data_IF_899225897221
#
_entry.id   IF_899225897221
#
_cell.length_a   1.000
_cell.length_b   1.000
_cell.length_c   1.000
_cell.angle_alpha   90.00
_cell.angle_beta   90.00
_cell.angle_gamma   90.00
#
_symmetry.space_group_name_H-M   'P 1'
#
loop_
_entity.id
_entity.type
_entity.pdbx_description
1 polymer ?
#
# COMPACT_ATOMS: atom_id res chain seq x y z
N UNK A 1 5.90 16.32 13.32
CA UNK A 1 6.33 15.19 14.32
C UNK A 1 5.72 13.90 13.75
N UNK A 2 4.46 13.63 14.29
CA UNK A 2 3.75 12.36 14.14
C UNK A 2 4.13 11.19 13.01
N UNK A 3 3.88 12.10 11.85
CA UNK A 3 4.59 11.65 10.75
C UNK A 3 6.05 10.45 10.57
N UNK A 4 6.80 11.48 11.20
CA UNK A 4 7.80 10.80 11.57
C UNK A 4 7.94 9.22 12.57
N UNK A 5 7.52 9.75 13.37
CA UNK A 5 6.95 8.40 14.36
C UNK A 5 6.80 7.46 14.03
N UNK A 6 5.25 7.91 13.24
CA UNK A 6 4.45 6.56 12.15
C UNK A 6 5.82 5.76 11.53
N UNK A 7 6.39 6.92 10.52
CA UNK A 7 7.34 5.71 9.60
C UNK A 7 8.27 5.33 10.44
N UNK A 8 8.99 5.74 11.70
CA UNK A 8 9.55 4.87 12.74
C UNK A 8 9.07 3.24 13.33
N UNK A 9 8.15 3.62 13.80
CA UNK A 9 7.11 2.64 14.66
C UNK A 9 6.79 1.65 14.00
N UNK A 10 6.23 1.99 12.40
CA UNK A 10 5.96 0.63 11.31
C UNK A 10 7.58 0.00 10.57
N UNK A 11 8.29 0.64 10.61
CA UNK A 11 9.52 0.30 9.84
C UNK A 11 9.02 0.45 8.62
N UNK A 12 8.10 2.21 7.68
CA UNK A 12 8.19 2.24 6.15
C UNK A 12 8.97 3.60 5.66
N UNK A 13 8.95 3.79 4.84
CA UNK A 13 9.58 4.75 4.50
C UNK A 13 8.55 6.20 3.42
N UNK A 14 7.32 5.71 3.75
CA UNK A 14 6.31 6.38 3.68
C UNK A 14 5.21 6.19 3.78
N UNK A 15 4.29 7.31 4.62
CA UNK A 15 2.95 6.97 5.33
C UNK A 15 2.13 7.01 3.89
N UNK A 16 0.92 6.37 4.58
CA UNK A 16 -0.02 6.11 3.51
C UNK A 16 -1.27 7.64 3.66
N UNK A 17 -2.21 7.43 2.64
CA UNK A 17 -3.28 8.54 2.55
C UNK A 17 -3.84 8.35 3.91
N UNK A 18 -4.63 7.24 4.35
CA UNK A 18 -5.15 7.29 5.37
C UNK A 18 -4.74 8.09 6.83
N UNK A 19 -3.37 8.42 6.99
CA UNK A 19 -3.16 9.20 8.10
C UNK A 19 -2.97 10.64 7.86
N UNK A 20 -2.81 11.06 6.67
CA UNK A 20 -2.29 12.18 5.62
C UNK A 20 -4.14 12.74 5.79
N UNK A 21 -4.92 11.82 5.41
CA UNK A 21 -6.70 12.32 5.85
C UNK A 21 -6.95 12.43 7.13
N UNK A 22 -6.40 11.94 8.31
CA UNK A 22 -6.42 12.09 9.58
C UNK A 22 -5.64 13.67 10.03
N UNK A 23 -4.90 13.57 9.51
CA UNK A 23 -4.08 14.92 9.92
C UNK A 23 -5.18 16.44 9.61
N UNK A 24 -5.70 16.22 8.32
CA UNK A 24 -7.01 17.32 7.69
C UNK A 24 -8.21 17.34 8.74
N UNK A 25 -8.26 16.64 9.89
CA UNK A 25 -9.20 16.73 10.99
C UNK A 25 -8.30 16.99 12.37
N UNK A 26 -9.18 18.21 13.13
CA UNK A 26 -8.35 18.40 13.99
C UNK A 26 -8.69 17.42 15.34
N UNK A 27 -7.12 16.91 15.65
CA UNK A 27 -7.13 16.70 16.57
C UNK A 27 -6.99 14.73 16.32
N UNK A 28 -7.53 14.78 15.03
CA UNK A 28 -8.13 12.66 14.66
C UNK A 28 -6.47 12.31 14.48
N UNK A 29 -5.72 13.01 14.02
CA UNK A 29 -4.59 11.98 13.98
C UNK A 29 -3.56 11.77 15.08
N UNK A 30 -3.89 12.86 16.21
CA UNK A 30 -3.04 12.69 17.53
C UNK A 30 -3.84 11.59 18.06
N UNK A 31 -4.91 11.65 18.07
CA UNK A 31 -6.00 11.00 18.90
C UNK A 31 -5.99 9.34 18.32
N UNK A 32 -5.52 9.49 17.27
CA UNK A 32 -5.66 7.87 16.43
C UNK A 32 -4.61 7.32 16.98
N UNK A 33 -3.34 8.15 16.07
CA UNK A 33 -1.98 7.45 16.70
C UNK A 33 -1.58 7.10 18.37
N UNK A 34 -2.00 7.94 18.95
CA UNK A 34 -2.18 7.67 20.42
C UNK A 34 -2.45 6.59 20.84
N UNK A 35 -3.68 5.74 20.13
CA UNK A 35 -4.31 4.38 20.56
C UNK A 35 -3.41 3.76 19.67
N UNK A 36 -2.97 3.85 18.51
CA UNK A 36 -2.10 2.83 17.59
C UNK A 36 -0.82 2.42 17.59
N UNK A 37 -0.36 3.64 18.06
CA UNK A 37 0.81 3.82 18.40
C UNK A 37 2.01 2.48 19.19
N UNK A 38 0.99 2.84 20.73
CA UNK A 38 1.48 1.69 21.44
C UNK A 38 1.16 0.10 20.95
N UNK A 39 0.18 -0.33 20.14
CA UNK A 39 -0.53 -1.50 19.45
C UNK A 39 0.80 -1.74 18.37
N UNK A 40 1.34 -1.11 17.51
CA UNK A 40 2.13 -1.24 17.17
C UNK A 40 3.35 -1.47 17.57
N UNK A 41 4.24 -0.59 18.44
CA UNK A 41 5.26 -1.13 19.04
C UNK A 41 4.95 -2.03 19.82
N UNK A 42 3.93 -3.33 19.72
CA UNK A 42 4.00 -4.24 20.38
C UNK A 42 4.47 -5.29 19.49
N UNK A 43 4.31 -5.28 18.73
CA UNK A 43 5.10 -5.98 17.44
C UNK A 43 4.20 -7.16 17.27
N UNK A 44 2.42 -6.82 17.41
CA UNK A 44 1.40 -7.55 17.14
C UNK A 44 1.03 -7.87 15.91
N UNK A 45 0.83 -6.71 15.56
CA UNK A 45 0.48 -5.50 14.18
C UNK A 45 0.97 -6.34 13.48
N UNK A 46 2.83 -6.66 13.39
CA UNK A 46 3.75 -7.18 12.44
C UNK A 46 3.62 -8.99 12.22
N UNK A 47 3.31 -9.04 13.77
CA UNK A 47 3.02 -10.38 14.02
C UNK A 47 1.54 -11.13 13.01
N UNK A 48 0.64 -10.38 12.75
CA UNK A 48 -0.04 -10.30 12.59
C UNK A 48 -0.39 -10.30 10.82
N UNK A 49 0.15 -9.21 10.39
CA UNK A 49 0.82 -9.10 8.90
C UNK A 49 1.47 -10.79 8.39
N UNK A 50 2.88 -11.03 9.65
CA UNK A 50 3.40 -12.35 8.62
C UNK A 50 2.28 -13.06 8.72
N UNK A 51 1.49 -13.44 9.52
CA UNK A 51 0.53 -14.56 9.79
C UNK A 51 -0.47 -14.38 8.51
N UNK A 52 -1.02 -12.84 8.39
CA UNK A 52 -1.79 -13.31 6.71
C UNK A 52 -1.39 -13.55 5.45
N UNK A 53 0.27 -12.40 5.52
CA UNK A 53 0.63 -12.95 4.54
C UNK A 53 0.70 -14.76 4.03
N UNK A 54 1.01 -15.52 5.60
CA UNK A 54 1.24 -17.03 5.21
C UNK A 54 -0.31 -17.32 4.56
N UNK A 55 -1.38 -17.04 5.76
CA UNK A 55 -2.01 -17.84 5.51
C UNK A 55 -3.22 -17.61 4.13
N UNK A 56 -3.50 -16.21 3.71
CA UNK A 56 -3.88 -15.55 2.66
C UNK A 56 -3.55 -15.19 1.68
N UNK A 57 -2.51 -14.90 1.82
CA UNK A 57 -1.42 -14.36 0.66
C UNK A 57 -0.89 -16.05 -0.24
N UNK A 58 -2.07 -17.14 -0.24
CA UNK A 58 -1.26 -17.58 -1.49
C UNK A 58 -0.55 -17.26 -2.90
N UNK A 59 0.97 -17.50 -3.20
CA UNK A 59 1.39 -17.80 -4.22
C UNK A 59 0.07 -17.61 -5.56
N UNK A 60 -0.20 -16.49 -5.89
CA UNK A 60 -1.28 -16.79 -7.75
C UNK A 60 0.01 -17.00 -8.59
N UNK A 61 -0.31 -18.02 -9.40
CA UNK A 61 0.71 -18.67 -10.31
C UNK A 61 0.96 -17.32 -11.31
N UNK A 62 1.92 -17.50 -11.19
CA UNK A 62 2.84 -16.24 -11.80
C UNK A 62 2.58 -15.97 -13.24
N UNK A 63 1.84 -14.81 -13.39
CA UNK A 63 0.99 -14.24 -14.87
C UNK A 63 2.33 -13.98 -15.72
N UNK A 64 2.76 -14.19 -16.75
CA UNK A 64 4.14 -14.02 -17.87
C UNK A 64 3.84 -12.40 -17.41
N UNK A 65 5.20 -11.66 -17.34
CA UNK A 65 4.83 -9.98 -17.20
C UNK A 65 5.72 -9.86 -18.48
N UNK A 66 5.03 -8.83 -19.41
CA UNK A 66 5.26 -8.66 -20.46
C UNK A 66 6.80 -8.31 -20.45
N UNK A 67 7.57 -8.21 -21.86
CA UNK A 67 8.77 -7.74 -21.51
C UNK A 67 8.71 -6.03 -21.94
N UNK A 68 9.66 -5.18 -21.00
CA UNK A 68 9.67 -4.27 -21.29
C UNK A 68 10.75 -3.09 -20.69
N UNK A 69 11.03 -2.10 -21.27
CA UNK A 69 12.41 -1.19 -20.90
C UNK A 69 12.29 -1.48 -19.21
N UNK A 70 10.99 -1.60 -18.43
CA UNK A 70 11.05 -0.95 -16.96
C UNK A 70 12.09 -2.49 -16.30
N UNK A 71 12.07 -3.86 -17.28
CA UNK A 71 12.89 -4.32 -15.78
C UNK A 71 14.37 -4.49 -16.01
N UNK A 72 14.98 -3.71 -16.19
CA UNK A 72 16.01 -3.28 -15.31
C UNK A 72 16.05 -2.34 -14.28
N UNK A 73 14.83 -1.98 -14.11
CA UNK A 73 14.88 -1.11 -12.54
C UNK A 73 13.74 -2.02 -11.58
N UNK A 74 13.86 -3.11 -11.70
CA UNK A 74 12.88 -4.54 -10.97
C UNK A 74 13.18 -4.27 -9.60
N UNK A 75 14.79 -3.29 -8.85
CA UNK A 75 14.69 -3.77 -7.77
C UNK A 75 14.22 -2.33 -7.03
N UNK A 76 14.41 -1.08 -7.72
CA UNK A 76 13.32 -0.10 -7.45
C UNK A 76 12.09 -0.03 -7.48
N UNK A 77 10.94 -0.71 -8.42
CA UNK A 77 9.65 -0.90 -8.98
C UNK A 77 9.20 -2.16 -7.24
N UNK A 78 10.21 -2.93 -7.31
CA UNK A 78 9.77 -4.00 -6.08
C UNK A 78 10.07 -3.00 -4.22
N UNK A 79 10.98 -2.26 -4.53
CA UNK A 79 10.83 -1.20 -2.98
C UNK A 79 9.38 -0.20 -3.10
N UNK A 80 9.32 0.09 -4.52
CA UNK A 80 8.25 1.52 -4.57
C UNK A 80 7.08 0.24 -4.21
N UNK A 81 6.82 -0.92 -4.75
CA UNK A 81 5.39 -1.74 -4.43
C UNK A 81 5.55 -2.13 -3.13
N UNK A 82 6.46 -2.80 -2.57
CA UNK A 82 6.70 -3.38 -1.25
C UNK A 82 6.69 -2.22 -0.20
N UNK A 83 6.56 -1.04 -0.62
CA UNK A 83 6.73 -0.02 0.80
C UNK A 83 5.16 0.55 0.99
N UNK A 84 4.59 0.38 -0.29
CA UNK A 84 2.71 0.93 -0.33
C UNK A 84 2.30 -0.29 0.21
N UNK A 85 2.64 -1.85 -0.14
CA UNK A 85 1.91 -3.18 0.63
C UNK A 85 2.24 -3.17 1.88
N UNK A 86 3.06 -2.73 2.12
CA UNK A 86 3.97 -2.75 3.48
C UNK A 86 2.84 -1.63 4.77
N UNK A 87 2.68 -0.47 3.70
CA UNK A 87 2.87 0.70 5.17
C UNK A 87 0.90 0.56 4.64
N UNK A 88 0.06 -0.25 4.27
CA UNK A 88 -0.98 -0.42 2.82
C UNK A 88 -1.68 -1.18 4.71
N UNK A 89 -0.79 -2.43 4.37
CA UNK A 89 -1.45 -3.74 5.51
C UNK A 89 -0.74 -3.58 6.63
N UNK A 90 0.19 -3.00 7.21
CA UNK A 90 0.05 -2.31 8.65
C UNK A 90 -0.88 -1.38 9.08
N UNK A 91 -1.42 -0.48 7.98
CA UNK A 91 -2.20 1.01 8.75
C UNK A 91 -3.81 0.27 8.72
N UNK A 92 -4.00 -0.21 7.94
CA UNK A 92 -4.89 -1.68 7.73
C UNK A 92 -5.43 -2.13 9.02
N UNK A 93 -4.39 -3.03 9.48
CA UNK A 93 -4.60 -3.91 10.64
C UNK A 93 -4.60 -3.12 11.92
N UNK A 94 -3.54 -2.12 11.99
CA UNK A 94 -3.95 -1.40 13.35
C UNK A 94 -4.94 -0.90 13.64
N UNK A 95 -5.39 -0.30 12.58
CA UNK A 95 -6.95 0.57 12.40
C UNK A 95 -7.80 -0.15 12.65
N UNK A 96 -8.23 -1.58 11.85
CA UNK A 96 -9.08 -2.24 11.95
C UNK A 96 -9.08 -2.90 13.21
N UNK A 97 -8.00 -3.15 13.95
CA UNK A 97 -7.84 -3.07 15.92
C UNK A 97 -8.50 -2.37 16.30
N UNK A 98 -8.34 -1.05 16.43
CA UNK A 98 -9.50 0.35 17.01
C UNK A 98 -11.00 0.02 16.53
N UNK A 99 -11.33 -0.21 15.65
CA UNK A 99 -12.67 -0.21 15.12
C UNK A 99 -13.01 -1.66 15.58
N UNK A 100 -12.59 -2.60 15.58
CA UNK A 100 -13.12 -3.98 15.88
C UNK A 100 -13.20 -4.32 17.54
N UNK A 101 -14.84 -5.13 17.49
CA UNK A 101 -15.43 -5.76 18.62
C UNK A 101 -14.06 -6.48 19.22
N UNK A 102 -13.80 -6.78 20.19
CA UNK A 102 -12.94 -8.23 20.78
C UNK A 102 -13.83 -9.46 20.66
N UNK A 103 -13.03 -10.08 19.59
CA UNK A 103 -13.87 -11.17 19.33
C UNK A 103 -12.92 -12.68 20.08
N UNK A 104 -13.22 -13.43 20.77
CA UNK A 104 -12.75 -14.42 20.94
C UNK A 104 -11.37 -14.66 21.98
N UNK A 105 -10.74 -15.37 22.03
CA UNK A 105 -9.64 -15.15 23.24
C UNK A 105 -8.12 -14.50 22.13
N UNK A 106 -7.71 -14.11 23.42
CA UNK A 106 -6.66 -13.11 22.53
C UNK A 106 -5.39 -14.06 22.49
N UNK A 107 -4.96 -14.39 21.46
CA UNK A 107 -3.62 -15.06 20.29
C UNK A 107 -2.60 -14.23 20.89
N UNK A 108 -1.44 -14.51 21.40
CA UNK A 108 -0.11 -13.94 21.37
C UNK A 108 0.28 -14.29 20.01
N UNK A 109 0.80 -13.83 19.20
CA UNK A 109 1.59 -13.92 18.02
C UNK A 109 3.06 -13.64 18.43
N UNK A 110 3.51 -14.95 17.92
CA UNK A 110 5.53 -14.99 17.76
C UNK A 110 5.53 -13.47 16.51
N UNK A 111 6.25 -12.79 17.61
CA UNK A 111 6.53 -11.44 16.85
C UNK A 111 7.93 -11.75 15.68
N UNK A 112 8.11 -11.55 14.14
CA UNK A 112 9.14 -11.41 13.59
C UNK A 112 10.01 -11.22 13.83
N UNK A 113 11.26 -11.33 13.73
CA UNK A 113 12.56 -10.09 13.42
C UNK A 113 12.03 -8.66 12.55
N UNK A 114 12.84 -7.57 13.22
CA UNK A 114 11.89 -6.22 12.08
C UNK A 114 12.85 -6.11 10.51
N UNK A 115 11.82 -5.94 9.22
CA UNK A 115 13.02 -6.16 8.53
C UNK A 115 13.90 -5.04 7.95
N UNK A 116 14.74 -5.20 7.51
CA UNK A 116 15.44 -4.48 7.13
C UNK A 116 15.64 -2.88 6.39
N UNK A 117 16.51 -2.48 6.01
CA UNK A 117 16.55 -0.68 6.37
C UNK A 117 15.84 -0.97 4.63
N UNK A 118 14.76 0.26 4.23
CA UNK A 118 14.56 0.43 2.98
C UNK A 118 15.30 0.86 2.00
N UNK A 119 15.64 0.46 0.88
CA UNK A 119 16.61 0.96 -0.49
C UNK A 119 15.46 2.53 -0.62
N UNK A 120 16.45 3.35 -0.86
CA UNK A 120 15.99 5.06 -1.05
C UNK A 120 14.70 4.85 -2.37
N UNK A 121 13.80 4.91 -1.97
CA UNK A 121 12.62 5.62 -3.29
C UNK A 121 13.02 6.31 -4.08
N UNK A 122 12.74 6.33 -5.34
CA UNK A 122 12.59 7.00 -6.38
C UNK A 122 11.25 8.56 -5.63
N UNK A 123 11.75 9.75 -6.58
CA UNK A 123 10.86 11.00 -5.59
C UNK A 123 9.43 10.73 -6.16
N UNK A 124 8.45 11.27 -5.51
CA UNK A 124 6.85 11.12 -6.28
C UNK A 124 6.80 11.90 -6.77
N UNK A 125 6.88 11.92 -8.20
CA UNK A 125 6.28 12.65 -8.99
C UNK A 125 4.94 13.75 -8.84
N UNK A 126 5.41 15.18 -8.92
CA UNK A 126 4.15 15.82 -8.96
C UNK A 126 3.11 15.79 -10.18
N UNK A 127 1.87 15.71 -10.18
CA UNK A 127 0.95 16.04 -11.51
C UNK A 127 1.03 16.37 -12.71
N UNK A 128 2.18 17.20 -12.63
CA UNK A 128 2.52 18.23 -13.79
C UNK A 128 3.90 17.94 -14.28
N UNK A 129 4.38 17.19 -13.68
CA UNK A 129 6.02 16.69 -13.68
C UNK A 129 5.30 15.24 -14.71
N UNK A 130 4.09 15.05 -15.05
CA UNK A 130 3.87 13.89 -15.61
C UNK A 130 3.69 14.13 -17.01
N UNK A 131 4.26 13.25 -18.43
CA UNK A 131 3.39 13.35 -19.50
C UNK A 131 1.88 12.95 -19.37
N UNK A 132 1.20 13.69 -20.71
CA UNK A 132 0.08 13.36 -20.82
C UNK A 132 -0.83 11.92 -20.64
N UNK A 133 0.13 11.33 -22.00
CA UNK A 133 0.13 9.46 -21.89
C UNK A 133 0.17 8.81 -20.68
N UNK A 134 1.31 8.98 -20.09
CA UNK A 134 1.05 8.04 -18.72
C UNK A 134 0.41 8.67 -17.93
N UNK A 135 -0.92 10.25 -17.87
CA UNK A 135 -1.81 10.35 -16.93
C UNK A 135 -2.47 9.45 -17.52
N UNK A 136 -2.63 9.69 -18.49
CA UNK A 136 -3.81 8.53 -19.28
C UNK A 136 -3.99 7.38 -18.75
N UNK A 137 -2.96 6.86 -18.80
CA UNK A 137 -2.61 5.37 -18.14
C UNK A 137 -3.14 5.33 -17.09
N UNK A 138 -2.47 6.33 -16.12
CA UNK A 138 -2.48 6.19 -14.32
C UNK A 138 -3.91 6.42 -14.12
N UNK A 139 -4.66 7.39 -15.12
CA UNK A 139 -5.92 7.24 -14.87
C UNK A 139 -6.98 5.90 -14.98
N UNK A 140 -6.57 5.25 -16.19
CA UNK A 140 -6.91 4.05 -16.58
C UNK A 140 -6.56 2.69 -15.26
N UNK A 141 -5.70 2.99 -14.89
CA UNK A 141 -4.81 2.23 -13.69
C UNK A 141 -5.48 1.97 -12.71
N UNK A 142 -6.13 3.61 -12.52
CA UNK A 142 -6.93 3.96 -10.98
C UNK A 142 -7.94 3.70 -10.48
N UNK A 143 -8.76 3.31 -11.77
CA UNK A 143 -10.44 3.34 -11.73
C UNK A 143 -10.33 1.77 -12.03
N UNK A 144 -9.57 0.69 -12.34
CA UNK A 144 -9.71 -0.36 -11.88
C UNK A 144 -9.90 -0.86 -10.37
N UNK A 145 -10.96 -1.38 -10.35
CA UNK A 145 -10.82 -1.52 -8.52
C UNK A 145 -11.13 -0.14 -7.82
N UNK A 146 -11.36 0.87 -8.16
CA UNK A 146 -11.85 2.47 -7.80
C UNK A 146 -13.69 1.94 -7.26
N UNK A 147 -14.47 2.58 -6.51
CA UNK A 147 -15.51 2.94 -6.11
C UNK A 147 -16.26 4.32 -7.42
N UNK A 148 -16.73 4.61 -7.65
CA UNK A 148 -16.92 5.75 -8.61
C UNK A 148 -17.45 6.84 -7.72
N UNK A 149 -17.24 7.19 -6.49
CA UNK A 149 -17.53 8.12 -5.80
C UNK A 149 -16.15 8.08 -4.67
N UNK A 150 -14.33 7.91 -5.49
CA UNK A 150 -13.43 8.03 -4.61
C UNK A 150 -12.64 9.40 -5.74
N UNK A 151 -12.63 10.20 -5.33
CA UNK A 151 -11.97 11.46 -5.89
C UNK A 151 -10.28 10.74 -5.57
N UNK A 152 -9.82 10.78 -6.80
CA UNK A 152 -7.93 11.25 -6.72
C UNK A 152 -7.43 9.78 -7.17
N UNK A 153 -6.46 10.20 -7.52
CA UNK A 153 -5.47 9.28 -7.96
C UNK A 153 -4.24 8.59 -7.00
N UNK A 154 -4.32 7.30 -6.67
CA UNK A 154 -3.46 6.51 -6.24
C UNK A 154 -2.10 6.74 -5.77
N UNK A 155 -1.53 7.52 -4.81
CA UNK A 155 -0.18 7.71 -4.56
C UNK A 155 1.14 7.05 -6.02
N UNK A 156 0.36 5.37 -5.62
CA UNK A 156 1.74 4.40 -6.11
C UNK A 156 1.65 4.63 -7.40
N UNK A 157 0.69 4.94 -8.25
CA UNK A 157 0.87 5.21 -9.91
C UNK A 157 1.51 6.23 -10.08
N UNK A 158 1.34 7.15 -9.27
CA UNK A 158 2.63 8.46 -9.52
C UNK A 158 3.57 8.28 -9.51
N UNK A 159 4.15 7.22 -8.23
CA UNK A 159 5.35 6.91 -8.34
C UNK A 159 6.01 5.58 -9.03
N UNK A 160 5.32 5.06 -9.66
CA UNK A 160 5.28 4.18 -10.96
C UNK A 160 5.30 5.01 -12.06
N UNK A 161 5.27 6.15 -12.32
CA UNK A 161 5.47 7.03 -13.37
C UNK A 161 6.28 7.22 -14.21
N UNK A 162 7.39 6.90 -13.50
CA UNK A 162 8.84 6.91 -14.41
C UNK A 162 8.68 5.57 -15.06
N UNK A 163 8.06 4.82 -15.17
CA UNK A 163 8.22 3.80 -15.76
C UNK A 163 6.57 3.46 -16.85
N UNK A 164 6.77 3.85 -17.14
CA UNK A 164 4.95 4.16 -18.22
C UNK A 164 5.01 2.68 -18.78
N UNK A 165 5.54 2.21 -19.62
CA UNK A 165 5.37 0.47 -19.91
C UNK A 165 5.37 -0.71 -19.22
N UNK A 166 5.37 -0.17 -18.14
CA UNK A 166 4.74 -1.07 -16.65
C UNK A 166 3.38 -0.75 -16.51
N UNK A 167 3.29 0.66 -16.33
CA UNK A 167 2.00 1.19 -16.06
C UNK A 167 1.40 0.49 -17.12
N UNK A 168 1.44 0.23 -18.56
CA UNK A 168 0.48 -0.27 -19.06
C UNK A 168 0.53 -1.57 -18.91
N UNK A 169 1.98 -2.33 -18.97
CA UNK A 169 1.61 -3.72 -18.85
C UNK A 169 0.60 -4.01 -17.35
N UNK A 170 0.24 -3.40 -16.10
CA UNK A 170 -0.64 -3.39 -15.26
C UNK A 170 -1.77 -2.94 -15.76
N UNK A 171 -2.06 -2.38 -16.17
CA UNK A 171 -3.50 -2.20 -16.74
C UNK A 171 -3.93 -3.40 -17.63
N UNK A 172 -2.75 -3.63 -18.76
CA UNK A 172 -3.22 -4.89 -19.35
C UNK A 172 -3.71 -6.03 -19.04
N UNK A 173 -3.19 -6.15 -17.76
CA UNK A 173 -3.14 -7.50 -16.73
C UNK A 173 -4.30 -7.61 -16.11
N UNK A 174 -4.77 -6.52 -15.74
CA UNK A 174 -5.61 -6.38 -14.18
C UNK A 174 -6.82 -5.61 -15.42
N UNK A 175 -7.20 -5.55 -16.78
CA UNK A 175 -8.34 -5.03 -17.26
C UNK A 175 -9.12 -6.13 -17.49
N UNK A 176 -8.69 -7.28 -17.49
CA UNK A 176 -9.49 -8.28 -17.90
C UNK A 176 -10.30 -8.80 -16.45
N UNK A 177 -10.17 -9.02 -15.32
CA UNK A 177 -10.51 -8.95 -13.99
C UNK A 177 -11.62 -8.12 -13.58
N UNK A 178 -11.51 -6.79 -14.21
CA UNK A 178 -12.70 -6.01 -14.15
C UNK A 178 -14.18 -6.27 -14.91
N UNK A 179 -13.50 -6.94 -15.84
CA UNK A 179 -14.98 -7.48 -17.45
C UNK A 179 -15.67 -8.37 -17.19
N UNK A 180 -14.69 -9.02 -15.80
CA UNK A 180 -15.06 -10.73 -15.44
C UNK A 180 -16.08 -10.03 -14.52
N UNK A 181 -16.16 -9.55 -13.31
CA UNK A 181 -16.76 -8.78 -12.09
C UNK A 181 -15.78 -9.27 -11.17
N UNK A 182 -15.05 -9.71 -10.77
CA UNK A 182 -14.11 -10.15 -10.15
C UNK A 182 -13.70 -9.23 -8.69
N UNK A 183 -14.05 -7.68 -9.65
CA UNK A 183 -13.70 -7.08 -8.12
C UNK A 183 -15.25 -6.62 -7.56
N UNK A 184 -16.42 -6.51 -7.98
CA UNK A 184 -17.48 -6.64 -7.34
C UNK A 184 -18.09 -7.83 -6.24
N UNK A 185 -16.76 -8.71 -6.61
CA UNK A 185 -17.44 -9.84 -5.18
C UNK A 185 -16.77 -9.97 -3.98
N UNK A 186 -16.08 -8.53 -3.97
CA UNK A 186 -14.38 -8.74 -3.36
C UNK A 186 -15.01 -7.92 -1.74
#
# INVERSE_FOLDING_TARGET
MIFADIREAMNIPLVTSIWRVLAGIDGALESTWGLAGPIVRSGQVEASLARLERDVLRPMPAQPIPDGAWRGDLVQIRAVVGAYTRSNSLSLLVLSALVAEPAGERVELAVPPPPGPWPTLPPLRAPDEIDADTCATIERVNRIGSTPDQPGVATLWRHLADWPDLLTAIETAVAPLEADGAYAEA
#
